data_IF_564368013183
#
_entry.id   IF_564368013183
#
_cell.length_a   1.000
_cell.length_b   1.000
_cell.length_c   1.000
_cell.angle_alpha   90.00
_cell.angle_beta   90.00
_cell.angle_gamma   90.00
#
_symmetry.space_group_name_H-M   'P 1'
#
loop_
_entity.id
_entity.type
_entity.pdbx_description
1 polymer ?
#
# COMPACT_ATOMS: atom_id res chain seq x y z
N UNK A 1 45.78 8.14 12.76
CA UNK A 1 44.55 7.78 12.68
C UNK A 1 43.99 7.66 11.01
N UNK A 2 43.78 6.96 10.59
CA UNK A 2 42.98 6.51 8.96
C UNK A 2 41.54 6.56 9.17
N UNK A 3 40.56 6.86 8.39
CA UNK A 3 39.72 6.68 7.95
C UNK A 3 38.65 5.90 8.60
N UNK A 4 38.29 6.39 9.81
CA UNK A 4 36.84 6.47 10.68
C UNK A 4 35.57 6.89 9.87
N UNK A 5 35.52 6.91 8.88
CA UNK A 5 34.43 7.91 7.83
C UNK A 5 34.14 7.50 6.59
N UNK A 6 33.92 5.95 6.61
CA UNK A 6 33.44 5.71 5.14
C UNK A 6 32.16 4.69 4.74
N UNK A 7 31.36 4.05 6.19
CA UNK A 7 30.05 3.34 6.41
C UNK A 7 28.52 3.83 7.03
N UNK A 8 28.62 4.83 6.70
CA UNK A 8 27.28 5.74 7.26
C UNK A 8 26.94 6.34 5.99
N UNK A 9 26.03 5.39 5.38
CA UNK A 9 25.98 6.23 3.75
C UNK A 9 24.81 5.17 2.78
N UNK A 10 23.62 4.21 3.41
CA UNK A 10 22.67 4.30 2.26
C UNK A 10 21.39 4.34 3.24
N UNK A 11 20.54 5.49 2.78
CA UNK A 11 19.34 5.70 4.00
C UNK A 11 18.34 4.51 3.88
N UNK A 12 17.32 4.87 5.04
CA UNK A 12 16.52 3.40 4.94
C UNK A 12 15.72 2.72 3.56
N UNK A 13 15.84 4.31 2.61
CA UNK A 13 15.38 4.11 1.14
C UNK A 13 16.48 3.29 0.50
N UNK A 14 17.72 3.16 0.76
CA UNK A 14 18.59 2.58 -0.19
C UNK A 14 18.83 1.12 0.64
N UNK A 15 18.57 0.57 1.64
CA UNK A 15 18.32 -0.42 2.42
C UNK A 15 16.92 -1.36 2.28
N UNK A 16 15.62 -0.89 2.15
CA UNK A 16 14.53 -1.49 1.32
C UNK A 16 14.71 -1.96 -0.06
N UNK A 17 15.40 -0.64 -0.57
CA UNK A 17 14.97 -1.22 -1.97
C UNK A 17 16.56 -2.25 -2.57
N UNK A 18 17.93 -2.30 -1.82
CA UNK A 18 18.31 -3.59 -1.84
C UNK A 18 17.39 -4.38 -1.61
N UNK A 19 16.83 -4.95 -0.34
CA UNK A 19 16.23 -5.92 0.19
C UNK A 19 14.94 -6.50 -0.75
N UNK A 20 14.22 -5.62 -1.01
CA UNK A 20 13.23 -5.92 -2.65
C UNK A 20 13.28 -5.99 -3.88
N UNK A 21 14.32 -5.25 -4.65
CA UNK A 21 14.65 -5.30 -5.87
C UNK A 21 16.39 -5.91 -6.46
N UNK A 22 16.87 -6.82 -5.26
CA UNK A 22 18.01 -7.46 -5.46
C UNK A 22 17.72 -8.62 -6.08
N UNK A 23 16.48 -9.57 -6.21
CA UNK A 23 16.11 -10.74 -6.73
C UNK A 23 14.44 -10.63 -7.57
N UNK A 24 14.91 -10.78 -8.82
CA UNK A 24 13.61 -10.82 -9.44
C UNK A 24 12.58 -11.79 -9.05
N UNK A 25 12.75 -12.55 -8.12
CA UNK A 25 11.46 -13.13 -7.95
C UNK A 25 11.29 -12.38 -6.52
N UNK A 26 12.22 -11.58 -5.84
CA UNK A 26 11.73 -11.18 -4.85
C UNK A 26 10.69 -10.04 -4.72
N UNK A 27 10.93 -9.24 -6.40
CA UNK A 27 10.63 -8.04 -6.55
C UNK A 27 9.06 -8.86 -7.11
N UNK A 28 9.06 -9.71 -7.94
CA UNK A 28 7.61 -9.81 -8.33
C UNK A 28 6.47 -10.59 -7.49
N UNK A 29 7.41 -10.51 -6.35
CA UNK A 29 6.21 -11.35 -5.05
C UNK A 29 5.80 -10.00 -4.21
N UNK A 30 6.87 -9.31 -4.29
CA UNK A 30 6.31 -7.92 -3.91
C UNK A 30 5.15 -7.47 -4.22
N UNK A 31 5.59 -7.41 -5.67
CA UNK A 31 4.53 -6.33 -6.76
C UNK A 31 3.16 -7.16 -6.67
N UNK A 32 3.32 -8.67 -7.07
CA UNK A 32 1.83 -9.25 -7.23
C UNK A 32 1.23 -9.29 -5.70
N UNK A 33 1.70 -9.43 -4.32
CA UNK A 33 1.16 -8.75 -3.28
C UNK A 33 1.50 -7.63 -3.07
N UNK A 34 1.54 -6.80 -3.38
CA UNK A 34 1.50 -5.25 -3.16
C UNK A 34 0.08 -4.56 -4.20
N UNK A 35 0.03 -5.50 -5.16
CA UNK A 35 -1.30 -5.07 -6.02
C UNK A 35 -2.46 -5.62 -5.60
N UNK A 36 -2.22 -7.03 -5.11
CA UNK A 36 -3.78 -7.84 -4.60
C UNK A 36 -3.74 -7.02 -3.34
N UNK A 37 -2.83 -6.27 -2.73
CA UNK A 37 -3.42 -5.74 -0.66
C UNK A 37 -3.76 -4.06 -1.49
N UNK A 38 -3.49 -3.52 -2.34
CA UNK A 38 -3.95 -2.33 -3.00
C UNK A 38 -4.88 -2.21 -3.48
N UNK A 39 -5.19 -3.35 -4.02
CA UNK A 39 -6.93 -3.13 -4.42
C UNK A 39 -8.13 -2.95 -3.43
N UNK A 40 -8.21 -3.71 -2.33
CA UNK A 40 -8.67 -3.86 -1.59
C UNK A 40 -8.88 -2.39 -0.48
N UNK A 41 -7.33 -2.07 -0.60
CA UNK A 41 -7.17 -0.74 0.47
C UNK A 41 -7.86 0.40 -0.10
N UNK A 42 -7.90 0.12 -1.92
CA UNK A 42 -8.09 1.68 -2.68
C UNK A 42 -9.58 1.27 -2.43
N UNK A 43 -10.40 0.15 -2.87
CA UNK A 43 -11.53 -0.02 -2.64
C UNK A 43 -12.11 0.71 -1.77
N UNK A 44 -11.76 0.06 0.28
CA UNK A 44 -12.16 0.60 0.87
C UNK A 44 -12.36 2.14 0.86
N UNK A 45 -10.68 2.75 0.80
CA UNK A 45 -10.49 3.67 1.05
C UNK A 45 -11.33 5.10 0.30
N UNK A 46 -11.75 4.55 -0.99
CA UNK A 46 -12.29 5.21 -1.85
C UNK A 46 -14.11 5.36 -1.76
N UNK A 47 -14.21 4.00 -1.42
CA UNK A 47 -15.94 4.31 -0.89
C UNK A 47 -15.91 5.05 0.56
N UNK A 48 -14.96 4.69 1.56
CA UNK A 48 -15.14 5.57 2.67
C UNK A 48 -15.14 7.52 2.60
N UNK A 49 -14.36 7.81 1.34
CA UNK A 49 -13.89 9.18 1.20
C UNK A 49 -15.05 9.48 0.75
N UNK A 50 -15.78 8.76 -0.40
CA UNK A 50 -16.77 9.15 -1.12
C UNK A 50 -18.19 9.22 -0.21
N UNK A 51 -18.50 8.13 0.75
CA UNK A 51 -19.35 7.80 1.85
C UNK A 51 -19.33 9.45 2.74
N UNK A 52 -17.59 9.71 2.92
CA UNK A 52 -17.93 10.65 3.97
C UNK A 52 -18.15 11.96 3.39
N UNK A 53 -17.34 12.14 1.69
CA UNK A 53 -18.04 13.53 1.18
C UNK A 53 -19.62 13.97 0.87
N UNK A 54 -20.38 13.08 0.34
CA UNK A 54 -21.98 12.94 0.16
C UNK A 54 -22.76 12.29 1.50
N UNK A 55 -22.36 13.02 2.34
CA UNK A 55 -23.37 13.11 3.56
C UNK A 55 -24.18 13.31 2.94
N UNK A 56 -26.10 12.60 3.23
CA UNK A 56 -27.02 12.38 2.95
C UNK A 56 -27.58 12.65 1.40
N UNK A 57 -26.81 11.91 0.69
CA UNK A 57 -26.79 11.66 -0.43
C UNK A 57 -27.52 10.40 -0.97
N UNK A 58 -26.48 9.27 -0.02
CA UNK A 58 -26.79 7.80 -0.22
C UNK A 58 -27.93 7.26 0.07
N UNK A 59 -28.89 6.95 -0.63
CA UNK A 59 -30.22 6.12 -0.35
C UNK A 59 -29.91 5.10 0.34
N UNK A 60 -30.36 4.15 1.55
CA UNK A 60 -29.76 3.27 2.04
C UNK A 60 -30.63 1.32 1.43
N UNK A 61 -29.19 1.26 0.02
CA UNK A 61 -29.67 0.11 -0.59
C UNK A 61 -28.24 0.09 -1.35
N UNK A 62 -27.05 -0.50 -1.23
CA UNK A 62 -26.54 -0.93 -2.29
C UNK A 62 -26.09 -2.08 -2.28
N UNK A 63 -26.77 -3.11 -1.20
CA UNK A 63 -26.75 -4.73 -0.99
C UNK A 63 -28.32 -4.97 -0.73
N UNK A 64 -29.28 -4.89 -1.14
CA UNK A 64 -30.65 -5.29 -0.98
C UNK A 64 -30.67 -7.02 -0.07
N UNK A 65 -29.45 -7.55 0.43
CA UNK A 65 -29.32 -9.35 0.92
C UNK A 65 -29.44 -8.61 2.36
N UNK A 66 -29.18 -7.53 2.76
CA UNK A 66 -29.20 -7.49 4.44
C UNK A 66 -30.29 -6.43 4.94
N UNK A 67 -31.50 -6.02 4.38
CA UNK A 67 -33.03 -5.96 4.92
C UNK A 67 -33.64 -7.01 5.10
N UNK A 68 -33.49 -7.96 6.29
CA UNK A 68 -34.19 -9.15 6.72
C UNK A 68 -33.80 -8.51 8.34
#
# INVERSE_FOLDING_TARGET
>A
MDTAVRRSGGGIWEGIYRVIMRRNSVYVTFVVLGAFAGERMVDYGVHKLWEHNNVGVCHPCSYPFLCT
#
